data_IF_701353560119
#
_entry.id   IF_701353560119
#
_cell.length_a   1.000
_cell.length_b   1.000
_cell.length_c   1.000
_cell.angle_alpha   90.00
_cell.angle_beta   90.00
_cell.angle_gamma   90.00
#
_symmetry.space_group_name_H-M   'P 1'
#
loop_
_entity.id
_entity.type
_entity.pdbx_description
1 polymer ?
#
# COMPACT_ATOMS: atom_id res chain seq x y z
N UNK A 1 17.23 -0.72 -3.54
CA UNK A 1 16.54 -0.54 -2.39
C UNK A 1 15.09 -1.50 -2.14
N UNK A 2 14.52 -0.94 -2.93
CA UNK A 2 12.65 -1.54 -2.83
C UNK A 2 12.72 -3.05 -3.47
N UNK A 3 13.86 -3.37 -4.45
CA UNK A 3 13.71 -5.30 -4.82
C UNK A 3 14.43 -5.34 -4.22
N UNK A 4 15.43 -4.88 -3.28
CA UNK A 4 15.92 -5.66 -2.33
C UNK A 4 15.02 -6.44 -1.07
N UNK A 5 13.86 -5.58 -0.45
CA UNK A 5 13.37 -5.81 -0.10
C UNK A 5 11.76 -6.91 -0.45
N UNK A 6 11.20 -6.12 -1.88
CA UNK A 6 10.72 -7.08 -2.42
C UNK A 6 11.43 -8.51 -2.56
N UNK A 7 12.36 -9.10 -2.91
CA UNK A 7 12.93 -10.28 -2.61
C UNK A 7 12.99 -10.87 -1.43
N UNK A 8 13.59 -10.05 -0.67
CA UNK A 8 13.59 -10.48 1.14
C UNK A 8 12.21 -11.13 1.51
N UNK A 9 11.25 -10.16 0.90
CA UNK A 9 9.36 -10.43 1.72
C UNK A 9 9.40 -11.89 0.94
N UNK A 10 9.51 -12.21 -0.64
CA UNK A 10 9.28 -13.25 -0.97
C UNK A 10 10.41 -14.66 -0.71
N UNK A 11 11.66 -14.36 -0.41
CA UNK A 11 12.33 -15.27 0.09
C UNK A 11 11.94 -15.92 1.54
N UNK A 12 11.77 -15.16 2.43
CA UNK A 12 11.40 -15.48 3.85
C UNK A 12 9.97 -15.46 4.43
N UNK A 13 8.80 -15.15 3.07
CA UNK A 13 7.55 -15.65 3.28
C UNK A 13 7.02 -14.31 4.48
N UNK A 14 7.68 -12.65 4.18
CA UNK A 14 7.35 -12.09 5.22
C UNK A 14 6.41 -10.77 4.29
N UNK A 15 5.61 -9.99 5.49
CA UNK A 15 5.07 -8.99 4.76
C UNK A 15 5.70 -7.61 5.17
N UNK A 16 6.16 -6.70 4.14
CA UNK A 16 7.07 -5.54 4.02
C UNK A 16 5.91 -4.61 4.11
N UNK A 17 5.66 -3.47 4.43
CA UNK A 17 4.83 -2.17 4.69
C UNK A 17 5.78 -1.29 4.14
N UNK A 18 5.29 -0.69 2.62
CA UNK A 18 6.48 0.70 2.61
C UNK A 18 5.50 1.77 2.03
N UNK A 19 5.53 2.84 2.45
CA UNK A 19 5.49 4.27 2.04
C UNK A 19 6.31 5.30 1.48
N UNK A 20 5.99 5.28 -0.07
CA UNK A 20 6.51 6.29 -0.60
C UNK A 20 6.14 7.25 -0.94
N UNK A 21 6.58 8.29 -1.21
CA UNK A 21 6.17 9.65 -1.60
C UNK A 21 6.99 9.85 -3.03
N UNK A 22 5.37 9.54 -3.89
CA UNK A 22 5.91 9.99 -5.34
C UNK A 22 7.04 8.45 -5.92
N UNK A 23 6.46 7.19 -6.33
CA UNK A 23 7.10 6.42 -6.59
C UNK A 23 7.57 5.99 -8.09
N UNK A 24 8.65 5.76 -8.62
CA UNK A 24 8.77 6.35 -10.53
C UNK A 24 8.28 4.68 -10.90
N UNK A 25 7.71 4.95 -12.10
CA UNK A 25 6.70 3.20 -12.22
C UNK A 25 7.84 2.16 -12.57
N UNK A 26 9.12 2.08 -12.27
CA UNK A 26 10.20 0.99 -12.35
C UNK A 26 9.84 0.51 -10.54
N UNK A 27 9.34 1.62 -9.82
CA UNK A 27 9.28 1.47 -8.18
C UNK A 27 7.55 0.57 -8.25
N UNK A 28 6.96 1.45 -8.68
CA UNK A 28 5.26 1.25 -8.69
C UNK A 28 5.03 -0.32 -9.01
N UNK A 29 6.15 -0.85 -10.07
CA UNK A 29 5.76 -2.03 -10.19
C UNK A 29 6.27 -3.55 -9.27
N UNK A 30 7.04 -3.08 -8.89
CA UNK A 30 7.61 -3.66 -7.58
C UNK A 30 6.53 -4.26 -5.95
N UNK A 31 5.89 -3.06 -6.41
CA UNK A 31 4.47 -3.76 -5.23
C UNK A 31 3.75 -4.90 -5.76
N UNK A 32 3.31 -5.55 -4.84
CA UNK A 32 2.57 -6.85 -5.16
C UNK A 32 0.82 -6.36 -5.03
N UNK A 33 0.70 -5.16 -3.61
CA UNK A 33 -0.48 -4.25 -3.61
C UNK A 33 -0.24 -3.55 -2.98
N UNK A 34 -0.88 -2.06 -3.58
CA UNK A 34 -1.24 -0.93 -3.33
C UNK A 34 -2.17 -0.84 -2.31
N UNK A 35 -1.74 0.00 -1.15
CA UNK A 35 -2.84 0.98 -0.51
C UNK A 35 -3.00 2.44 -0.90
N UNK A 36 -3.71 3.06 -1.11
CA UNK A 36 -4.48 4.71 -1.59
C UNK A 36 -4.91 5.64 -0.57
N UNK A 37 -4.01 6.18 0.62
CA UNK A 37 -4.95 7.09 1.24
C UNK A 37 -4.99 8.33 0.74
N UNK A 38 -6.27 9.18 0.80
CA UNK A 38 -6.85 10.43 0.44
C UNK A 38 -7.80 10.41 2.03
N UNK A 39 -7.09 11.80 2.42
CA UNK A 39 -7.94 12.58 3.58
C UNK A 39 -8.07 11.57 4.78
N UNK A 40 -7.02 11.07 5.02
CA UNK A 40 -7.65 9.58 6.35
C UNK A 40 -8.17 8.75 5.86
N UNK A 41 -8.56 8.28 4.96
CA UNK A 41 -8.96 7.11 4.61
C UNK A 41 -8.75 6.24 3.33
N UNK A 42 -9.00 5.02 3.62
CA UNK A 42 -8.47 3.75 2.40
C UNK A 42 -9.20 4.56 1.18
N UNK A 43 -8.78 4.90 -0.05
CA UNK A 43 -9.77 5.13 -1.39
C UNK A 43 -9.39 3.63 -1.90
N UNK A 44 -8.72 3.10 -1.93
CA UNK A 44 -8.19 1.37 -2.29
C UNK A 44 -6.75 0.80 -1.86
N UNK A 45 -7.64 -0.50 -2.12
CA UNK A 45 -6.25 -1.47 -1.32
C UNK A 45 -6.79 -2.80 -1.87
N UNK A 46 -5.50 -2.97 -2.57
CA UNK A 46 -5.38 -4.63 -3.04
C UNK A 46 -4.33 -4.56 -3.97
N UNK A 47 -4.52 -5.64 -5.21
CA UNK A 47 -3.21 -6.02 -6.17
C UNK A 47 -3.42 -4.92 -6.89
N UNK A 48 -1.86 -4.23 -7.24
CA UNK A 48 -1.70 -3.35 -8.13
C UNK A 48 -2.19 -3.73 -9.74
N UNK A 49 -2.48 -4.93 -10.16
CA UNK A 49 -2.91 -4.96 -11.36
C UNK A 49 -4.76 -4.24 -11.31
N UNK A 50 -5.26 -4.28 -10.58
CA UNK A 50 -6.86 -3.95 -9.70
C UNK A 50 -7.20 -2.22 -9.84
N UNK A 51 -6.33 -1.61 -9.40
CA UNK A 51 -6.21 -0.43 -9.20
C UNK A 51 -6.09 0.43 -10.68
N UNK A 52 -6.21 0.38 -11.59
CA UNK A 52 -6.18 0.76 -12.80
C UNK A 52 -7.67 0.31 -13.42
N UNK A 53 -7.81 -0.77 -13.22
CA UNK A 53 -9.62 -1.17 -12.98
C UNK A 53 -10.28 -0.62 -12.31
N UNK A 54 -10.11 0.09 -11.20
CA UNK A 54 -10.92 0.21 -10.10
C UNK A 54 -11.24 1.87 -10.55
N UNK A 55 -9.94 2.58 -10.60
CA UNK A 55 -10.18 4.00 -11.10
C UNK A 55 -10.63 3.92 -12.29
N UNK A 56 -10.86 2.90 -13.44
CA UNK A 56 -11.68 3.23 -14.79
C UNK A 56 -12.81 3.46 -14.33
N UNK A 57 -13.49 2.01 -13.97
CA UNK A 57 -14.94 1.83 -12.57
C UNK A 57 -16.07 3.28 -12.47
N UNK A 58 -14.86 4.26 -12.00
CA UNK A 58 -15.15 5.45 -10.99
C UNK A 58 -15.08 6.33 -11.97
N UNK A 59 -14.85 6.04 -13.73
CA UNK A 59 -14.92 7.11 -14.52
C UNK A 59 -13.56 7.95 -14.78
N UNK A 60 -12.16 7.35 -14.43
CA UNK A 60 -11.43 8.45 -14.52
C UNK A 60 -10.26 7.09 -15.64
N UNK A 61 -9.40 7.47 -16.78
CA UNK A 61 -8.47 6.69 -17.53
C UNK A 61 -7.48 7.56 -17.10
N UNK A 62 -7.05 6.70 -16.58
CA UNK A 62 -5.11 6.68 -17.09
C UNK A 62 -4.05 7.34 -18.27
N UNK A 63 -3.76 8.46 -18.62
CA UNK A 63 -3.73 8.74 -20.20
C UNK A 63 -2.26 7.62 -20.91
N UNK A 64 -1.78 7.51 -21.30
CA UNK A 64 -0.73 6.77 -22.07
C UNK A 64 0.53 6.99 -22.04
N UNK A 65 1.18 8.16 -21.49
CA UNK A 65 2.10 8.84 -21.68
C UNK A 65 2.16 9.29 -20.31
N UNK A 66 1.41 8.76 -19.38
CA UNK A 66 1.56 9.27 -17.64
C UNK A 66 1.51 8.19 -16.82
N UNK A 67 2.79 8.34 -15.54
CA UNK A 67 3.14 6.76 -14.87
C UNK A 67 1.74 6.58 -14.07
N UNK A 68 1.27 5.77 -14.04
CA UNK A 68 0.51 5.20 -12.75
C UNK A 68 0.34 5.78 -11.73
N UNK A 69 1.47 6.17 -10.82
CA UNK A 69 2.02 6.37 -9.77
C UNK A 69 1.36 7.94 -9.30
N UNK A 70 1.79 8.98 -10.55
CA UNK A 70 1.47 10.01 -10.84
C UNK A 70 -0.27 10.34 -11.11
N UNK A 71 -0.84 9.57 -12.01
CA UNK A 71 -1.86 9.28 -11.86
C UNK A 71 -3.25 9.29 -10.65
N UNK A 72 -2.41 8.23 -10.45
CA UNK A 72 -2.93 7.99 -9.13
C UNK A 72 -2.86 8.59 -7.83
N UNK A 73 -2.00 10.17 -7.72
CA UNK A 73 -1.91 10.81 -7.08
C UNK A 73 -2.62 11.85 -7.27
N UNK A 74 -2.67 12.28 -8.84
CA UNK A 74 -3.47 13.30 -9.14
C UNK A 74 -5.07 12.90 -9.36
N UNK A 75 -5.33 12.02 -9.73
CA UNK A 75 -6.65 11.95 -9.29
C UNK A 75 -7.57 11.78 -8.15
N UNK A 76 -6.94 11.93 -7.14
CA UNK A 76 -6.96 12.27 -5.55
C UNK A 76 -7.44 13.22 -5.30
N UNK A 77 -6.77 14.54 -6.64
CA UNK A 77 -6.76 15.76 -5.98
C UNK A 77 -7.98 16.31 -6.88
N UNK A 78 -8.57 17.36 -6.44
CA UNK A 78 -9.43 18.47 -6.90
C UNK A 78 -9.49 18.98 -8.74
N UNK A 79 -8.37 19.62 -7.94
CA UNK A 79 -7.19 20.49 -9.17
C UNK A 79 -7.22 19.76 -10.44
N UNK A 80 -7.13 18.42 -10.39
CA UNK A 80 -6.27 17.82 -11.13
C UNK A 80 -7.43 16.42 -11.64
N UNK A 81 -8.21 16.13 -11.14
CA UNK A 81 -9.45 15.34 -11.24
C UNK A 81 -9.87 15.35 -12.81
N UNK A 82 -10.12 16.59 -13.46
CA UNK A 82 -10.81 16.94 -14.68
C UNK A 82 -9.89 16.34 -16.11
N UNK A 83 -8.69 16.55 -16.23
CA UNK A 83 -7.71 15.92 -17.06
C UNK A 83 -7.88 13.61 -17.38
N UNK A 84 -8.88 13.61 -16.34
CA UNK A 84 -8.93 12.03 -16.78
C UNK A 84 -10.41 11.64 -16.15
N UNK A 85 -11.13 12.41 -16.41
CA UNK A 85 -12.07 12.53 -16.65
C UNK A 85 -12.54 11.27 -18.13
N UNK A 86 -13.06 10.17 -18.44
CA UNK A 86 -13.23 9.49 -19.95
C UNK A 86 -14.78 9.91 -20.21
N UNK A 87 -15.64 9.73 -19.80
CA UNK A 87 -17.26 10.27 -20.19
C UNK A 87 -17.00 11.75 -20.63
N UNK A 88 -17.12 11.71 -22.26
CA UNK A 88 -17.37 12.88 -22.74
C UNK A 88 -18.90 13.75 -23.09
N UNK A 89 -19.72 12.51 -22.56
CA UNK A 89 -20.88 12.91 -22.85
C UNK A 89 -21.78 13.48 -21.17
N UNK A 90 -21.05 13.38 -20.12
CA UNK A 90 -21.48 13.92 -19.12
C UNK A 90 -20.38 14.75 -18.21
N UNK A 91 -20.92 15.78 -17.71
CA UNK A 91 -20.18 16.68 -16.57
C UNK A 91 -19.16 16.25 -15.96
N UNK A 92 -17.92 16.38 -15.55
CA UNK A 92 -17.41 16.11 -14.63
C UNK A 92 -18.23 16.93 -13.11
N UNK A 93 -18.96 16.00 -11.70
CA UNK A 93 -18.70 16.61 -10.77
C UNK A 93 -17.56 16.05 -9.89
N UNK A 94 -16.69 16.73 -9.21
CA UNK A 94 -15.80 16.45 -8.55
C UNK A 94 -16.14 15.21 -7.21
N UNK A 95 -15.37 14.70 -7.20
CA UNK A 95 -15.52 13.35 -7.01
C UNK A 95 -14.52 13.23 -5.39
N UNK A 96 -15.55 13.25 -4.14
CA UNK A 96 -14.78 13.52 -2.86
C UNK A 96 -13.98 11.80 -3.13
N UNK A 97 -13.06 12.03 -1.60
CA UNK A 97 -12.67 10.92 -1.12
C UNK A 97 -13.74 9.52 -0.60
N UNK A 98 -14.75 10.58 0.16
CA UNK A 98 -16.07 9.74 0.38
C UNK A 98 -16.85 8.42 -0.60
N UNK A 99 -16.63 9.43 -2.49
CA UNK A 99 -17.34 8.88 -3.34
C UNK A 99 -16.43 7.20 -3.59
N UNK A 100 -14.89 7.44 -3.41
CA UNK A 100 -14.11 6.65 -3.70
C UNK A 100 -13.94 5.31 -2.48
N UNK A 101 -14.53 5.86 -1.49
CA UNK A 101 -14.45 5.03 -0.60
C UNK A 101 -15.33 3.69 -0.99
N UNK A 102 -16.89 4.29 -0.64
CA UNK A 102 -17.95 3.85 -1.34
C UNK A 102 -18.01 3.39 -2.38
N UNK A 103 -17.48 3.73 -3.79
CA UNK A 103 -17.20 2.57 -4.56
C UNK A 103 -15.97 1.60 -4.41
N UNK A 104 -15.17 1.81 -3.88
CA UNK A 104 -14.30 0.74 -3.58
C UNK A 104 -14.85 -0.22 -2.57
N UNK A 105 -15.56 -0.33 -1.90
CA UNK A 105 -16.93 -0.79 -0.75
C UNK A 105 -17.69 -2.37 -1.94
N UNK A 106 -17.88 -1.28 -3.21
CA UNK A 106 -19.16 -2.23 -4.09
C UNK A 106 -17.99 -2.48 -5.00
N UNK A 107 -16.56 -2.14 -5.53
CA UNK A 107 -15.75 -2.66 -6.33
C UNK A 107 -15.57 -3.99 -5.26
N UNK A 108 -15.50 -5.00 -6.40
CA UNK A 108 -14.74 -6.66 -6.51
C UNK A 108 -13.77 -7.06 -5.04
N UNK A 109 -12.72 -6.01 -5.43
CA UNK A 109 -11.78 -6.24 -4.71
C UNK A 109 -11.66 -5.62 -3.12
N UNK A 110 -12.68 -4.68 -3.06
CA UNK A 110 -13.17 -4.05 -1.56
C UNK A 110 -14.14 -5.07 -1.36
N UNK A 111 -14.99 -5.98 -2.10
CA UNK A 111 -16.07 -6.70 -1.36
C UNK A 111 -15.20 -7.95 -0.83
N UNK A 112 -14.33 -8.62 -1.62
CA UNK A 112 -13.07 -9.63 -1.03
C UNK A 112 -12.95 -9.55 0.67
N UNK A 113 -11.77 -8.14 0.06
CA UNK A 113 -11.14 -7.70 1.32
C UNK A 113 -12.43 -8.02 2.47
N UNK A 114 -13.16 -7.44 2.86
CA UNK A 114 -14.51 -6.78 3.90
C UNK A 114 -14.99 -8.77 4.00
N UNK A 115 -15.28 -9.25 2.84
CA UNK A 115 -14.79 -11.01 3.90
C UNK A 115 -14.50 -11.43 4.28
N UNK A 116 -13.41 -11.31 4.13
CA UNK A 116 -11.86 -12.02 4.86
C UNK A 116 -11.94 -10.93 5.96
N UNK A 117 -11.63 -9.90 6.21
CA UNK A 117 -11.98 -8.81 7.60
C UNK A 117 -12.92 -9.52 8.31
N UNK A 118 -14.05 -10.23 7.71
CA UNK A 118 -15.42 -10.36 8.68
C UNK A 118 -14.98 -11.83 9.02
N UNK A 119 -14.15 -12.70 8.71
CA UNK A 119 -13.86 -13.73 9.49
C UNK A 119 -13.25 -13.47 10.59
N UNK A 120 -13.93 -14.24 11.58
CA UNK A 120 -13.26 -13.83 13.17
C UNK A 120 -11.60 -15.08 12.59
N UNK A 121 -10.82 -14.35 13.43
CA UNK A 121 -9.39 -14.78 13.07
C UNK A 121 -9.17 -15.82 14.24
N UNK A 122 -9.08 -17.20 13.64
CA UNK A 122 -9.21 -18.48 14.22
C UNK A 122 -7.81 -18.87 14.28
N UNK A 123 -7.55 -18.60 16.02
CA UNK A 123 -5.65 -19.10 16.37
C UNK A 123 -5.36 -20.17 16.01
N UNK A 124 -6.25 -21.26 15.36
CA UNK A 124 -5.71 -22.77 15.11
C UNK A 124 -4.84 -22.48 13.63
N UNK A 125 -4.94 -21.65 12.61
CA UNK A 125 -4.52 -21.55 11.59
C UNK A 125 -3.27 -20.41 11.76
N UNK A 126 -2.65 -20.16 12.71
CA UNK A 126 -1.33 -19.67 13.15
C UNK A 126 -0.20 -20.35 13.15
N UNK A 127 0.85 -20.39 11.67
CA UNK A 127 1.97 -21.51 12.03
C UNK A 127 2.42 -20.72 12.97
N UNK A 128 2.77 -21.45 13.92
CA UNK A 128 3.61 -20.88 15.38
C UNK A 128 4.78 -20.11 15.17
N UNK A 129 4.43 -18.91 15.49
CA UNK A 129 5.26 -17.94 15.61
C UNK A 129 5.13 -16.57 14.78
N UNK A 130 3.84 -16.46 14.23
CA UNK A 130 3.78 -15.08 13.12
C UNK A 130 4.15 -13.44 13.99
N UNK A 131 3.20 -13.79 15.30
CA UNK A 131 3.72 -12.91 16.42
C UNK A 131 4.91 -12.88 17.44
N UNK A 132 6.14 -11.98 17.35
CA UNK A 132 7.49 -11.82 17.95
C UNK A 132 6.29 -10.93 19.35
N UNK A 133 6.17 -12.12 20.30
CA UNK A 133 5.49 -11.26 21.31
C UNK A 133 6.86 -10.65 22.55
N UNK A 134 8.17 -10.80 22.06
CA UNK A 134 9.40 -9.96 22.72
C UNK A 134 10.03 -8.90 21.97
N UNK A 135 9.71 -7.31 22.78
CA UNK A 135 10.19 -6.57 22.43
C UNK A 135 11.36 -6.37 21.79
N UNK A 136 12.45 -7.33 22.64
CA UNK A 136 13.87 -7.09 22.62
C UNK A 136 14.51 -9.11 21.87
N UNK A 137 14.81 -8.92 20.75
CA UNK A 137 15.68 -10.28 20.33
C UNK A 137 16.79 -10.79 21.55
N UNK A 138 17.34 -10.14 21.91
CA UNK A 138 18.53 -10.03 23.18
C UNK A 138 18.00 -10.01 24.46
N UNK A 139 18.87 -10.55 25.57
CA UNK A 139 19.17 -9.45 26.94
C UNK A 139 19.51 -8.51 27.36
N UNK A 140 18.98 -7.67 28.02
CA UNK A 140 19.62 -6.72 28.49
C UNK A 140 21.04 -6.19 28.31
N UNK A 141 21.33 -7.50 29.14
CA UNK A 141 22.79 -7.39 29.81
C UNK A 141 24.03 -7.41 28.41
N UNK A 142 23.39 -8.59 27.21
CA UNK A 142 23.84 -8.47 25.52
C UNK A 142 24.27 -7.12 25.13
N UNK A 143 22.66 -6.51 25.02
CA UNK A 143 22.74 -5.20 24.25
C UNK A 143 23.23 -4.45 25.13
N UNK A 144 23.45 -4.36 26.06
CA UNK A 144 24.54 -3.21 26.99
C UNK A 144 26.15 -3.64 26.61
N UNK A 145 26.23 -5.50 26.20
CA UNK A 145 27.92 -5.22 26.09
C UNK A 145 28.22 -5.33 24.63
N UNK A 146 27.07 -5.56 23.59
CA UNK A 146 27.26 -5.02 22.08
C UNK A 146 27.40 -3.35 22.04
N UNK A 147 26.11 -2.52 22.93
CA UNK A 147 26.40 -1.19 22.54
C UNK A 147 27.74 -0.71 23.41
N UNK A 148 28.83 -1.10 24.30
CA UNK A 148 30.20 -0.36 24.63
C UNK A 148 31.06 -1.10 23.98
N UNK A 149 30.66 -2.33 23.53
CA UNK A 149 31.88 -2.82 22.15
C UNK A 149 32.38 -2.07 21.33
N UNK A 150 30.73 -1.63 20.41
CA UNK A 150 30.63 -0.70 19.63
C UNK A 150 31.10 1.24 19.86
N UNK A 151 30.74 1.34 21.12
CA UNK A 151 31.34 2.68 21.42
C UNK A 151 33.10 2.52 21.73
N UNK A 152 33.33 1.71 22.25
CA UNK A 152 35.05 1.10 22.28
C UNK A 152 35.67 1.02 20.53
N UNK A 153 35.17 0.49 19.54
CA UNK A 153 35.63 0.57 18.38
C UNK A 153 35.49 1.80 17.49
N UNK A 154 34.29 2.17 17.95
CA UNK A 154 34.45 3.60 17.25
C UNK A 154 35.35 4.70 18.05
N UNK A 155 36.12 5.01 19.24
CA UNK A 155 36.93 5.80 19.92
C UNK A 155 38.41 5.57 19.49
N UNK A 156 38.07 4.42 18.54
CA UNK A 156 39.90 4.15 17.67
C UNK A 156 40.19 4.45 16.40
#
# INVERSE_FOLDING_TARGET
>A
MVTCLQQLAHMIGSTILVSLLQPTFETFDLFDDIILMAEGKIVYHGARSDVRPFFEHCGFKCPPRKGVADFLQEVLSQKDQAQYWYHMDRPLTFVSSDKFVAAFNEFHTGQKQNQELFQPFTKAEDPKNGLSSNIYSLGKWELFKVCLAREWLLMK
#
